data_IF_937718720239
#
_entry.id   IF_937718720239
#
_cell.length_a   1.000
_cell.length_b   1.000
_cell.length_c   1.000
_cell.angle_alpha   90.00
_cell.angle_beta   90.00
_cell.angle_gamma   90.00
#
_symmetry.space_group_name_H-M   'P 1'
#
loop_
_entity.id
_entity.type
_entity.pdbx_description
1 polymer ?
#
# COMPACT_ATOMS: atom_id res chain seq x y z
N UNK A 1 10.25 22.15 -9.76
CA UNK A 1 10.56 22.15 -7.58
C UNK A 1 10.30 23.01 -7.26
N UNK A 2 8.83 22.56 -6.50
CA UNK A 2 7.90 23.47 -5.76
C UNK A 2 8.75 23.19 -4.16
N UNK A 3 9.09 24.16 -3.66
CA UNK A 3 9.54 24.72 -2.66
C UNK A 3 8.53 24.22 -1.71
N UNK A 4 9.08 22.94 -0.50
CA UNK A 4 8.77 22.68 0.43
C UNK A 4 8.91 23.65 1.11
N UNK A 5 6.99 23.94 1.85
CA UNK A 5 7.31 25.05 2.91
C UNK A 5 7.55 24.63 4.52
N UNK A 6 8.54 25.28 4.77
CA UNK A 6 8.81 25.34 6.27
C UNK A 6 7.70 25.64 7.02
N UNK A 7 7.48 24.52 7.38
CA UNK A 7 6.04 23.98 8.02
C UNK A 7 6.66 23.66 10.07
N UNK A 8 5.77 24.59 10.59
CA UNK A 8 6.50 24.22 11.94
C UNK A 8 5.84 23.11 12.75
N UNK A 9 6.92 22.13 13.45
CA UNK A 9 7.18 21.46 14.09
C UNK A 9 6.16 21.22 15.34
N UNK A 10 4.87 20.87 15.38
CA UNK A 10 4.41 20.79 16.93
C UNK A 10 3.94 19.23 16.88
N UNK A 11 3.20 19.46 18.40
CA UNK A 11 2.83 17.98 18.98
C UNK A 11 1.03 18.37 18.41
N UNK A 12 0.62 17.00 18.38
CA UNK A 12 -0.46 16.39 17.92
C UNK A 12 -1.46 17.11 19.35
N UNK A 13 -1.26 17.32 20.67
CA UNK A 13 -1.21 17.88 21.83
C UNK A 13 -2.10 19.44 21.79
N UNK A 14 -1.40 20.13 20.73
CA UNK A 14 -1.45 21.31 20.96
C UNK A 14 -2.28 21.52 19.59
N UNK A 15 -2.62 21.28 18.56
CA UNK A 15 -3.76 21.06 17.43
C UNK A 15 -4.37 22.20 18.09
N UNK A 16 -5.47 22.89 17.40
CA UNK A 16 -6.43 23.30 17.97
C UNK A 16 -7.59 23.57 16.45
N UNK A 17 -8.74 23.54 16.90
CA UNK A 17 -9.84 24.02 15.77
C UNK A 17 -9.12 25.20 14.57
N UNK A 18 -9.46 25.25 12.99
CA UNK A 18 -8.91 26.40 12.31
C UNK A 18 -7.36 26.25 12.34
N UNK A 19 -6.47 25.44 12.95
CA UNK A 19 -5.25 25.10 12.23
C UNK A 19 -5.06 24.19 10.98
N UNK A 20 -4.05 24.92 10.44
CA UNK A 20 -3.62 24.42 8.41
C UNK A 20 -2.63 23.01 8.63
N UNK A 21 -2.40 21.54 9.08
CA UNK A 21 -1.40 21.09 8.96
C UNK A 21 -1.02 20.81 7.66
N UNK A 22 0.17 20.90 7.06
CA UNK A 22 0.93 20.44 5.78
C UNK A 22 1.38 19.29 5.73
N UNK A 23 1.66 18.65 6.67
CA UNK A 23 2.60 17.19 6.58
C UNK A 23 1.99 16.73 8.37
N UNK A 24 1.63 15.32 8.06
CA UNK A 24 2.24 14.34 9.33
C UNK A 24 3.47 13.88 9.38
N UNK A 25 4.01 13.64 10.53
CA UNK A 25 5.30 12.73 10.82
C UNK A 25 4.49 11.52 11.15
N UNK A 26 4.65 10.73 10.25
CA UNK A 26 3.95 9.05 10.29
C UNK A 26 5.26 8.42 10.61
N UNK A 27 6.36 8.57 10.32
CA UNK A 27 7.50 7.72 10.39
C UNK A 27 9.03 8.88 10.33
N UNK A 28 9.94 8.11 10.72
CA UNK A 28 11.05 8.88 10.03
C UNK A 28 11.92 9.06 8.80
N UNK A 29 11.53 10.01 8.39
CA UNK A 29 11.63 10.36 7.16
C UNK A 29 10.32 11.04 6.20
N UNK A 30 10.23 11.91 6.17
CA UNK A 30 9.46 12.74 5.59
C UNK A 30 8.57 12.30 4.25
N UNK A 31 7.81 11.95 4.46
CA UNK A 31 6.64 11.03 3.32
C UNK A 31 6.93 12.04 1.87
N UNK A 32 7.72 11.95 1.06
CA UNK A 32 7.68 12.48 -0.12
C UNK A 32 6.39 12.96 -1.11
N UNK A 33 4.82 11.80 -0.46
CA UNK A 33 3.55 12.40 -0.95
C UNK A 33 3.12 13.21 0.10
N UNK A 34 2.96 14.43 -0.47
CA UNK A 34 2.10 15.50 0.12
C UNK A 34 0.75 15.19 0.48
N UNK A 35 0.51 14.81 1.25
CA UNK A 35 -0.75 14.53 2.15
C UNK A 35 -1.51 15.86 1.52
N UNK A 36 -2.96 15.92 1.31
CA UNK A 36 -3.11 17.25 1.38
C UNK A 36 -3.46 17.87 2.57
N UNK A 37 -3.63 19.36 2.35
CA UNK A 37 -3.28 20.50 3.25
C UNK A 37 -4.74 19.99 3.77
N UNK A 38 -4.36 19.38 5.13
CA UNK A 38 -5.70 19.55 6.14
C UNK A 38 -5.81 20.67 6.83
N UNK A 39 -7.10 21.26 6.48
CA UNK A 39 -7.63 22.53 7.82
C UNK A 39 -8.72 21.71 8.88
N UNK A 40 -7.88 21.83 9.86
CA UNK A 40 -8.59 21.64 11.10
C UNK A 40 -9.63 22.01 11.46
N UNK A 41 -10.98 21.70 11.30
CA UNK A 41 -12.48 22.19 11.21
C UNK A 41 -13.52 21.79 12.21
N UNK A 42 -13.17 20.29 12.54
CA UNK A 42 -13.74 19.71 13.86
C UNK A 42 -13.02 19.21 14.92
N UNK A 43 -13.08 19.02 16.92
CA UNK A 43 -12.62 18.30 17.55
C UNK A 43 -12.54 16.55 16.70
N UNK A 44 -12.95 16.32 16.03
CA UNK A 44 -12.85 14.64 15.12
C UNK A 44 -11.80 14.42 14.44
N UNK A 45 -11.18 15.80 13.79
CA UNK A 45 -9.99 16.46 12.89
C UNK A 45 -9.08 15.95 13.55
N UNK A 46 -9.07 16.71 14.94
CA UNK A 46 -7.97 16.05 15.67
C UNK A 46 -7.70 14.98 16.41
N UNK A 47 -8.47 13.89 16.51
CA UNK A 47 -8.98 13.32 17.25
C UNK A 47 -7.84 12.26 16.08
N UNK A 48 -8.14 12.11 14.74
CA UNK A 48 -8.19 11.27 13.64
C UNK A 48 -6.40 11.56 13.41
N UNK A 49 -5.85 12.67 13.66
CA UNK A 49 -4.71 12.81 13.45
C UNK A 49 -4.08 12.32 14.79
N UNK A 50 -3.92 12.67 16.18
CA UNK A 50 -3.85 12.11 17.07
C UNK A 50 -3.94 10.17 17.22
N UNK A 51 -4.48 9.98 16.18
CA UNK A 51 -4.51 8.38 16.44
C UNK A 51 -3.46 7.91 15.40
N UNK A 52 -2.97 9.18 14.48
CA UNK A 52 -2.11 8.85 13.46
C UNK A 52 -0.76 8.52 13.67
N UNK A 53 -0.32 9.99 14.71
CA UNK A 53 0.62 10.39 14.90
C UNK A 53 0.69 11.22 16.21
N UNK A 54 2.62 11.77 16.57
CA UNK A 54 2.50 12.11 17.75
C UNK A 54 3.07 13.51 17.34
N UNK A 55 3.44 14.03 16.01
CA UNK A 55 3.89 15.14 15.94
C UNK A 55 3.66 15.61 14.41
N UNK A 56 2.97 16.88 13.81
CA UNK A 56 2.68 17.58 12.56
C UNK A 56 3.25 18.59 12.28
N UNK A 57 3.82 19.03 11.14
CA UNK A 57 3.64 20.37 10.68
C UNK A 57 2.48 21.26 10.36
N UNK A 58 2.91 22.41 10.57
CA UNK A 58 1.78 23.56 10.46
C UNK A 58 1.84 24.51 9.79
N UNK A 59 1.25 25.19 8.85
CA UNK A 59 1.96 26.63 7.81
C UNK A 59 1.19 28.02 9.31
N UNK A 60 2.47 28.35 9.74
CA UNK A 60 2.74 29.73 10.10
C UNK A 60 1.83 30.75 9.72
N UNK A 61 2.40 30.58 8.53
CA UNK A 61 2.38 32.29 7.43
C UNK A 61 0.16 32.42 7.29
N UNK A 62 -0.38 31.28 7.39
CA UNK A 62 -1.34 31.02 6.99
C UNK A 62 -2.59 31.35 8.25
N UNK A 63 -2.03 30.77 9.63
CA UNK A 63 -2.38 31.01 10.89
C UNK A 63 -1.92 32.63 10.93
N UNK A 64 -1.34 33.14 11.00
CA UNK A 64 -0.73 34.43 11.48
C UNK A 64 -2.12 35.49 10.17
N UNK A 65 -2.18 35.09 9.18
CA UNK A 65 -3.26 35.82 8.20
C UNK A 65 -4.69 35.24 8.82
N UNK A 66 -5.47 34.41 9.44
CA UNK A 66 -6.26 34.15 10.21
C UNK A 66 -6.44 34.81 11.46
N UNK A 67 -5.43 35.40 12.41
CA UNK A 67 -5.71 35.82 13.81
C UNK A 67 -6.97 36.49 13.66
N UNK A 68 -7.86 36.64 14.36
CA UNK A 68 -9.16 37.15 14.20
C UNK A 68 -10.34 37.08 13.37
N UNK A 69 -10.32 35.86 12.45
CA UNK A 69 -11.40 35.27 11.52
C UNK A 69 -12.14 33.99 12.12
N UNK A 70 -12.63 33.69 12.56
CA UNK A 70 -13.65 32.65 13.22
C UNK A 70 -14.54 32.74 11.44
N UNK A 71 -14.36 31.72 10.45
CA UNK A 71 -14.60 31.60 9.12
C UNK A 71 -16.43 31.38 9.24
N UNK A 72 -17.10 32.77 9.00
CA UNK A 72 -18.58 32.16 9.24
C UNK A 72 -18.33 32.06 7.11
N UNK A 73 -19.44 31.11 6.45
CA UNK A 73 -19.81 30.69 5.62
C UNK A 73 -18.68 30.60 4.37
N UNK A 74 -19.08 29.52 3.84
CA UNK A 74 -19.05 28.92 2.91
C UNK A 74 -18.08 29.45 1.24
N UNK A 75 -17.17 29.20 1.28
CA UNK A 75 -16.64 29.23 0.22
C UNK A 75 -16.41 27.58 -0.55
N UNK A 76 -17.15 27.59 -1.89
CA UNK A 76 -17.10 26.37 -2.68
C UNK A 76 -16.84 24.96 -1.42
N UNK A 77 -17.71 23.86 -1.25
CA UNK A 77 -18.07 22.71 -1.18
C UNK A 77 -17.99 22.20 -2.77
N UNK A 78 -16.90 22.03 -3.09
CA UNK A 78 -16.58 20.47 -3.41
C UNK A 78 -16.56 19.81 -2.08
N UNK A 79 -17.48 18.25 -2.47
CA UNK A 79 -17.64 17.22 -1.54
C UNK A 79 -16.50 16.94 -0.64
N UNK A 80 -15.76 17.42 -0.22
CA UNK A 80 -14.76 16.87 0.41
C UNK A 80 -15.48 16.35 1.89
N UNK A 81 -15.80 15.03 2.09
CA UNK A 81 -16.12 14.76 3.80
C UNK A 81 -14.87 15.46 4.33
N UNK A 82 -14.65 15.98 5.40
CA UNK A 82 -14.14 16.38 6.83
C UNK A 82 -13.29 15.08 6.96
N UNK A 83 -11.79 15.28 7.13
CA UNK A 83 -10.64 14.45 7.05
C UNK A 83 -10.76 13.21 7.88
N UNK A 84 -11.31 13.61 9.27
CA UNK A 84 -11.78 12.44 10.25
C UNK A 84 -12.94 11.49 9.19
N UNK A 85 -14.22 11.87 8.69
CA UNK A 85 -15.03 10.95 8.12
C UNK A 85 -14.89 10.12 7.15
N UNK A 86 -13.70 11.11 6.60
CA UNK A 86 -12.80 10.51 5.09
C UNK A 86 -11.79 9.12 5.27
N UNK A 87 -11.19 9.61 6.61
CA UNK A 87 -9.86 8.67 7.64
C UNK A 87 -10.61 7.74 8.02
N UNK A 88 -11.76 7.75 9.13
CA UNK A 88 -12.68 6.17 9.44
C UNK A 88 -13.01 5.71 8.02
N UNK A 89 -13.86 6.31 7.32
CA UNK A 89 -14.59 5.24 6.01
C UNK A 89 -13.52 4.18 5.44
N UNK A 90 -12.71 5.61 5.29
CA UNK A 90 -11.38 4.73 4.11
C UNK A 90 -10.49 3.12 5.16
N UNK A 91 -10.36 3.39 6.81
CA UNK A 91 -10.07 3.10 7.95
C UNK A 91 -10.98 1.77 7.87
N UNK A 92 -11.68 1.81 7.83
CA UNK A 92 -12.78 0.59 7.86
C UNK A 92 -12.78 -0.74 6.88
N UNK A 93 -12.59 0.36 5.96
CA UNK A 93 -12.55 -0.70 4.37
C UNK A 93 -10.91 -1.21 4.76
N UNK A 94 -10.22 -0.47 5.23
CA UNK A 94 -9.12 -1.02 4.95
C UNK A 94 -8.65 -2.03 5.45
N UNK A 95 -9.43 -1.95 7.17
CA UNK A 95 -9.43 -3.17 7.88
C UNK A 95 -10.40 -4.43 7.47
N UNK A 96 -11.25 -3.91 7.12
CA UNK A 96 -12.22 -5.17 6.43
C UNK A 96 -11.68 -5.92 5.74
N UNK A 97 -10.70 -5.28 4.64
CA UNK A 97 -10.23 -6.06 3.36
C UNK A 97 -8.91 -6.84 3.84
N UNK A 98 -7.57 -6.11 5.08
CA UNK A 98 -7.12 -6.50 5.77
C UNK A 98 -7.74 -7.91 5.95
N UNK A 99 -8.69 -8.08 6.93
CA UNK A 99 -8.92 -9.29 7.61
C UNK A 99 -9.86 -10.18 6.72
N UNK A 100 -10.44 -9.72 5.93
CA UNK A 100 -10.70 -11.19 4.70
C UNK A 100 -9.17 -11.33 3.95
N UNK A 101 -8.31 -10.77 3.56
CA UNK A 101 -6.97 -11.36 3.41
C UNK A 101 -6.56 -12.40 4.16
N UNK A 102 -6.39 -11.60 5.49
CA UNK A 102 -6.01 -12.84 6.94
C UNK A 102 -6.89 -14.21 6.22
N UNK A 103 -8.50 -14.00 6.48
CA UNK A 103 -9.34 -15.29 6.32
C UNK A 103 -8.62 -16.00 5.08
N UNK A 104 -8.82 -15.35 3.86
CA UNK A 104 -8.45 -16.07 2.79
C UNK A 104 -7.20 -17.17 2.55
N UNK A 105 -5.87 -16.32 3.56
CA UNK A 105 -4.76 -16.66 3.93
C UNK A 105 -4.55 -18.10 4.29
N UNK A 106 -5.48 -17.99 5.30
CA UNK A 106 -5.68 -19.24 6.54
C UNK A 106 -6.73 -20.00 5.74
N UNK A 107 -7.43 -19.56 5.11
CA UNK A 107 -8.67 -21.05 4.18
C UNK A 107 -7.55 -21.96 3.36
N UNK A 108 -6.64 -21.29 2.66
CA UNK A 108 -5.41 -21.61 1.63
C UNK A 108 -4.51 -22.55 2.26
N UNK A 109 -4.19 -22.26 3.66
CA UNK A 109 -3.13 -22.40 4.47
C UNK A 109 -3.64 -23.70 5.02
N UNK A 110 -5.21 -23.70 5.21
CA UNK A 110 -6.03 -24.73 5.96
C UNK A 110 -6.46 -26.25 5.24
N UNK A 111 -6.27 -25.87 3.63
CA UNK A 111 -6.68 -26.60 2.49
C UNK A 111 -7.91 -26.26 2.41
N UNK A 112 -9.16 -25.17 2.76
CA UNK A 112 -10.14 -24.53 1.88
C UNK A 112 -9.92 -24.23 0.33
N UNK A 113 -10.97 -23.77 -0.05
CA UNK A 113 -11.07 -22.87 -1.19
C UNK A 113 -11.26 -21.67 -1.21
N UNK A 114 -10.37 -21.02 -2.09
CA UNK A 114 -10.38 -19.53 -2.42
C UNK A 114 -12.16 -18.65 -2.64
N UNK A 115 -12.67 -18.07 -1.90
CA UNK A 115 -13.62 -17.52 -2.11
C UNK A 115 -13.44 -16.22 -3.28
N UNK A 116 -13.68 -16.48 -4.64
CA UNK A 116 -12.86 -15.64 -5.42
C UNK A 116 -14.11 -14.15 -5.53
N UNK A 117 -15.43 -14.72 -4.81
CA UNK A 117 -16.31 -13.66 -5.23
C UNK A 117 -16.15 -12.45 -3.61
N UNK A 118 -15.74 -12.69 -2.42
CA UNK A 118 -15.62 -12.21 -1.30
C UNK A 118 -14.03 -11.22 -1.98
N UNK A 119 -13.12 -12.14 -2.71
CA UNK A 119 -11.77 -11.19 -3.24
C UNK A 119 -12.13 -10.26 -4.37
N UNK A 120 -12.78 -10.06 -4.79
CA UNK A 120 -13.52 -8.96 -5.93
C UNK A 120 -14.51 -8.28 -5.41
N UNK A 121 -15.08 -8.45 -4.37
CA UNK A 121 -15.81 -7.60 -3.73
C UNK A 121 -15.09 -6.84 -2.72
N UNK A 122 -13.90 -6.91 -2.13
CA UNK A 122 -13.25 -5.92 -1.32
C UNK A 122 -12.11 -5.33 -2.29
N UNK A 123 -11.27 -5.53 -3.31
CA UNK A 123 -11.12 -5.21 -4.43
C UNK A 123 -11.78 -4.26 -4.73
N UNK A 124 -13.08 -4.22 -5.20
CA UNK A 124 -13.86 -3.50 -5.63
C UNK A 124 -14.08 -2.27 -4.59
N UNK A 125 -14.22 -2.45 -3.06
CA UNK A 125 -14.12 -1.60 -2.40
C UNK A 125 -13.09 -0.55 -2.01
N UNK A 126 -11.89 -1.48 -2.34
CA UNK A 126 -10.48 -1.16 -2.48
C UNK A 126 -10.24 0.37 -3.48
N UNK A 127 -10.77 -0.68 -4.61
CA UNK A 127 -10.28 0.52 -5.83
C UNK A 127 -11.34 1.71 -5.69
N UNK A 128 -12.99 1.87 -4.86
CA UNK A 128 -13.74 2.86 -4.96
C UNK A 128 -12.98 3.82 -3.96
N UNK A 129 -12.54 3.38 -2.68
CA UNK A 129 -11.53 4.19 -1.58
C UNK A 129 -10.51 4.59 -2.18
N UNK A 130 -9.90 4.01 -3.36
CA UNK A 130 -8.47 4.37 -3.67
C UNK A 130 -8.97 6.00 -4.56
N UNK A 131 -10.06 5.52 -5.35
CA UNK A 131 -10.59 6.86 -6.48
C UNK A 131 -11.49 8.05 -5.61
N UNK A 132 -11.89 7.59 -4.69
CA UNK A 132 -12.73 8.41 -3.53
C UNK A 132 -11.35 9.26 -2.59
N UNK A 133 -10.70 8.94 -2.10
CA UNK A 133 -10.08 9.22 -0.88
C UNK A 133 -8.39 8.54 -0.94
N UNK A 134 -7.73 8.72 -2.40
CA UNK A 134 -6.33 8.23 -2.54
C UNK A 134 -5.23 8.84 -1.18
N UNK A 135 -5.22 9.67 -0.91
CA UNK A 135 -4.49 10.18 -0.09
C UNK A 135 -4.62 9.64 1.94
N UNK A 136 -6.13 9.21 1.83
CA UNK A 136 -6.32 8.44 3.02
C UNK A 136 -5.74 6.87 2.97
N UNK A 137 -6.27 6.25 1.66
CA UNK A 137 -5.37 4.95 1.34
C UNK A 137 -3.91 5.25 1.41
N UNK A 138 -3.42 5.78 1.14
CA UNK A 138 -1.86 6.18 0.83
C UNK A 138 -1.16 6.32 2.34
N UNK A 139 -2.20 6.49 3.10
CA UNK A 139 -1.58 7.02 4.59
C UNK A 139 -2.01 5.78 5.12
N UNK A 140 -2.97 4.73 5.06
CA UNK A 140 -3.08 3.57 5.81
C UNK A 140 -2.24 2.33 5.16
N UNK A 141 -1.62 2.47 4.07
CA UNK A 141 -0.39 1.60 3.49
C UNK A 141 0.70 1.76 4.43
N UNK A 142 0.87 3.04 5.31
CA UNK A 142 1.74 3.40 6.12
C UNK A 142 1.76 3.32 7.15
N UNK A 143 0.63 2.93 7.91
CA UNK A 143 0.09 2.71 9.03
C UNK A 143 0.24 0.86 9.56
N UNK A 144 1.39 0.61 10.42
CA UNK A 144 1.81 -0.60 10.17
C UNK A 144 0.96 -1.39 11.63
N UNK A 145 0.33 -2.31 11.54
CA UNK A 145 0.46 -3.52 12.94
C UNK A 145 1.50 -4.43 12.80
N UNK A 146 2.19 -4.40 13.97
CA UNK A 146 3.39 -5.88 13.47
C UNK A 146 3.38 -6.79 13.38
N UNK A 147 2.09 -7.03 14.10
CA UNK A 147 1.60 -8.75 14.25
C UNK A 147 1.16 -9.23 12.94
N UNK A 148 0.63 -8.65 11.79
CA UNK A 148 -0.07 -9.16 11.17
C UNK A 148 0.54 -9.22 8.86
N UNK A 149 2.15 -9.46 9.35
CA UNK A 149 3.19 -8.70 8.16
C UNK A 149 2.13 -9.25 6.72
N UNK A 150 2.40 -10.43 6.60
CA UNK A 150 1.99 -10.90 5.26
C UNK A 150 0.39 -10.03 4.85
N UNK A 151 -0.42 -10.42 5.40
CA UNK A 151 -1.83 -9.82 5.02
C UNK A 151 -1.95 -8.36 5.06
N UNK A 152 -0.84 -7.46 5.79
CA UNK A 152 -0.99 -6.31 5.64
C UNK A 152 -0.24 -6.00 3.88
N UNK A 153 0.77 -6.76 4.30
CA UNK A 153 2.11 -6.57 2.96
C UNK A 153 0.87 -6.47 1.84
N UNK A 154 0.03 -7.60 1.57
CA UNK A 154 -0.28 -8.27 0.78
C UNK A 154 -1.67 -7.01 0.36
N UNK A 155 -1.78 -6.04 1.23
CA UNK A 155 -3.19 -5.25 1.57
C UNK A 155 -2.83 -4.19 0.96
N UNK A 156 -1.29 -3.59 1.05
CA UNK A 156 -0.55 -2.70 0.69
C UNK A 156 -0.23 -2.67 -1.14
N UNK A 157 0.40 -3.99 -1.29
CA UNK A 157 0.71 -3.93 -2.79
C UNK A 157 -0.41 -4.15 -3.21
N UNK A 158 -1.52 -4.38 -3.01
CA UNK A 158 -3.19 -4.15 -3.79
C UNK A 158 -3.05 -2.88 -3.63
N UNK A 159 -3.28 -1.51 -3.04
CA UNK A 159 -3.65 -0.39 -2.61
C UNK A 159 -2.43 0.57 -3.51
N UNK A 160 -1.26 -0.04 -3.17
CA UNK A 160 -0.18 0.73 -4.37
C UNK A 160 -0.05 0.34 -5.63
N UNK A 161 -0.55 -0.91 -6.07
CA UNK A 161 -0.77 -1.17 -7.67
C UNK A 161 -2.57 -0.62 -7.99
N UNK A 162 -3.35 -0.39 -7.23
CA UNK A 162 -4.27 0.37 -7.83
C UNK A 162 -4.00 2.06 -8.08
N UNK A 163 -3.74 2.74 -7.22
CA UNK A 163 -2.51 3.97 -7.55
C UNK A 163 -2.03 3.68 -8.61
N UNK A 164 -0.75 3.17 -8.57
CA UNK A 164 0.14 2.92 -9.81
C UNK A 164 -0.81 2.62 -11.18
N UNK A 165 -1.95 2.04 -11.21
CA UNK A 165 -2.53 1.69 -12.37
C UNK A 165 -3.30 3.08 -12.65
N UNK A 166 -3.76 3.86 -11.91
CA UNK A 166 -4.98 4.55 -12.09
C UNK A 166 -3.45 5.99 -12.66
N UNK A 167 -2.27 6.42 -11.98
CA UNK A 167 -1.46 7.08 -13.01
C UNK A 167 -1.17 6.89 -13.94
N UNK A 168 -1.26 5.48 -14.40
CA UNK A 168 -0.98 4.53 -15.74
C UNK A 168 -2.32 4.82 -16.57
N UNK A 169 -3.57 5.30 -16.26
CA UNK A 169 -4.59 5.79 -16.99
C UNK A 169 -5.02 4.37 -16.84
N UNK A 170 -4.94 3.46 -16.26
CA UNK A 170 -6.31 2.28 -16.52
C UNK A 170 -7.45 2.29 -16.02
N UNK A 171 -8.34 1.80 -16.93
CA UNK A 171 -9.84 1.90 -16.69
C UNK A 171 -10.01 0.77 -15.25
N UNK A 172 -11.46 1.04 -14.58
CA UNK A 172 -12.02 0.64 -13.53
C UNK A 172 -12.13 -1.08 -13.53
N UNK A 173 -12.29 -1.30 -14.50
CA UNK A 173 -12.03 -2.85 -14.74
C UNK A 173 -10.40 -3.46 -14.45
N UNK A 174 -9.31 -2.63 -15.43
CA UNK A 174 -8.07 -2.58 -15.02
C UNK A 174 -7.26 -2.19 -13.44
N UNK A 175 -8.23 -1.79 -12.96
CA UNK A 175 -7.99 -1.48 -11.44
C UNK A 175 -8.07 -2.74 -10.82
N UNK A 176 -9.53 -2.68 -10.93
CA UNK A 176 -9.85 -4.04 -10.05
C UNK A 176 -9.14 -5.30 -10.67
N UNK A 177 -8.70 -5.13 -11.71
CA UNK A 177 -7.65 -6.61 -12.23
C UNK A 177 -6.25 -6.31 -11.94
N UNK A 178 -5.40 -5.40 -11.23
CA UNK A 178 -4.24 -5.41 -11.07
C UNK A 178 -4.50 -4.94 -9.58
N UNK A 179 -5.37 -4.66 -8.80
CA UNK A 179 -5.88 -5.00 -7.35
C UNK A 179 -5.75 -6.25 -7.32
N UNK A 180 -6.58 -7.14 -7.95
CA UNK A 180 -6.82 -8.31 -7.49
C UNK A 180 -5.35 -9.10 -7.66
N UNK A 181 -4.54 -8.91 -8.78
CA UNK A 181 -3.45 -8.90 -8.50
C UNK A 181 -2.01 -8.55 -7.79
N UNK A 182 -2.18 -7.64 -6.83
CA UNK A 182 -1.49 -7.04 -5.87
C UNK A 182 -1.90 -7.51 -4.76
N UNK A 183 -2.90 -8.26 -4.51
CA UNK A 183 -3.68 -8.85 -3.48
C UNK A 183 -3.29 -10.53 -3.33
N UNK A 184 -3.22 -10.79 -4.34
CA UNK A 184 -2.81 -12.43 -4.27
C UNK A 184 -1.19 -12.72 -4.60
N UNK A 185 -0.58 -11.85 -5.33
CA UNK A 185 0.60 -12.00 -5.70
C UNK A 185 1.28 -13.55 -4.63
N UNK A 186 1.02 -13.03 -3.82
CA UNK A 186 2.04 -14.19 -2.64
C UNK A 186 1.15 -14.77 -1.88
N UNK A 187 0.10 -15.26 -2.53
CA UNK A 187 -0.27 -16.28 -1.79
C UNK A 187 -0.17 -17.77 -1.36
N UNK A 188 0.45 -18.21 -2.36
CA UNK A 188 1.74 -19.63 -2.48
C UNK A 188 2.73 -19.49 -1.18
N UNK A 189 2.56 -18.38 -0.42
CA UNK A 189 3.43 -18.19 1.11
C UNK A 189 2.74 -19.35 1.69
N UNK A 190 1.63 -19.56 1.76
CA UNK A 190 0.70 -20.27 2.37
C UNK A 190 0.96 -21.47 2.58
N UNK A 191 2.03 -21.95 1.51
CA UNK A 191 2.37 -23.27 1.27
C UNK A 191 3.88 -23.49 1.76
N UNK A 192 4.39 -22.60 1.59
CA UNK A 192 6.19 -22.59 2.52
C UNK A 192 5.94 -23.01 4.03
N UNK A 193 7.15 -23.46 4.62
CA UNK A 193 7.30 -23.75 5.69
C UNK A 193 7.09 -22.53 6.58
N UNK A 194 6.48 -22.77 7.96
CA UNK A 194 6.39 -21.57 9.06
C UNK A 194 7.75 -21.04 9.82
N UNK A 195 8.71 -22.13 9.58
CA UNK A 195 9.94 -22.02 10.36
C UNK A 195 10.98 -21.68 9.00
N UNK A 196 10.61 -21.35 7.79
CA UNK A 196 11.41 -20.79 7.03
C UNK A 196 10.60 -19.19 6.65
N UNK A 197 9.32 -19.32 6.81
CA UNK A 197 8.62 -17.97 6.60
C UNK A 197 8.71 -17.40 7.51
N UNK A 198 8.73 -17.19 8.55
CA UNK A 198 8.94 -16.32 9.59
C UNK A 198 10.42 -16.23 10.23
N UNK A 199 11.74 -16.97 9.12
CA UNK A 199 12.96 -17.00 9.99
C UNK A 199 13.54 -16.00 10.56
N UNK A 200 14.52 -16.01 11.61
CA UNK A 200 15.59 -14.96 12.15
C UNK A 200 16.41 -14.36 11.32
N UNK A 201 16.40 -13.92 10.50
CA UNK A 201 17.27 -13.41 9.57
C UNK A 201 17.48 -14.11 8.23
N UNK A 202 19.09 -14.11 7.32
CA UNK A 202 18.73 -14.78 6.57
C UNK A 202 18.55 -16.25 6.16
N UNK A 203 17.93 -16.42 5.12
CA UNK A 203 17.58 -17.50 4.20
C UNK A 203 18.86 -17.61 4.36
N UNK A 204 19.43 -19.15 4.69
CA UNK A 204 20.35 -20.01 3.49
C UNK A 204 20.12 -19.85 2.11
N UNK A 205 20.94 -21.31 0.88
CA UNK A 205 20.63 -21.17 -0.21
C UNK A 205 19.53 -22.35 -0.24
N UNK A 206 19.60 -23.35 0.57
CA UNK A 206 18.69 -24.40 0.59
C UNK A 206 16.91 -23.90 0.97
N UNK A 207 17.25 -23.07 1.83
CA UNK A 207 15.84 -22.44 2.97
C UNK A 207 14.96 -21.07 1.51
N UNK A 208 16.37 -20.73 0.70
CA UNK A 208 15.81 -19.62 -0.46
C UNK A 208 15.32 -20.53 -1.32
N UNK A 209 15.47 -21.74 -2.03
CA UNK A 209 15.07 -22.42 -2.59
C UNK A 209 13.80 -23.08 -2.64
N UNK A 210 13.41 -23.14 -1.35
CA UNK A 210 11.97 -23.71 -1.12
C UNK A 210 11.19 -22.21 -0.67
N UNK A 211 11.57 -21.13 -0.29
CA UNK A 211 10.92 -20.18 -0.33
C UNK A 211 10.48 -19.71 -2.06
N UNK A 212 11.60 -19.81 -3.22
CA UNK A 212 11.16 -19.26 -4.33
C UNK A 212 9.89 -20.12 -4.73
N UNK A 213 9.51 -21.23 -4.29
CA UNK A 213 8.60 -22.20 -4.79
C UNK A 213 7.09 -21.57 -4.42
N UNK A 214 7.06 -20.69 -3.33
CA UNK A 214 5.79 -19.73 -3.66
C UNK A 214 5.20 -19.23 -4.77
N UNK A 215 6.14 -19.21 -5.64
CA UNK A 215 5.35 -18.46 -7.33
C UNK A 215 4.76 -19.92 -7.51
N UNK A 216 5.05 -20.94 -7.55
CA UNK A 216 4.66 -22.08 -8.26
C UNK A 216 3.56 -22.39 -7.01
N UNK A 217 3.64 -22.71 -6.12
CA UNK A 217 2.29 -23.16 -5.08
C UNK A 217 1.54 -22.03 -5.57
N UNK A 218 1.25 -20.19 -5.73
CA UNK A 218 0.59 -19.27 -5.66
C UNK A 218 -0.26 -19.82 -7.42
N UNK A 219 0.42 -20.39 -8.27
CA UNK A 219 0.27 -20.13 -9.49
C UNK A 219 -0.87 -21.75 -9.47
N UNK A 220 -0.45 -22.58 -8.76
CA UNK A 220 -1.27 -23.68 -8.39
C UNK A 220 -2.28 -23.68 -8.05
N UNK A 221 -2.52 -22.80 -6.97
CA UNK A 221 -3.72 -22.37 -6.09
C UNK A 221 -4.49 -21.33 -6.67
N UNK A 222 -4.09 -20.45 -7.48
CA UNK A 222 -4.91 -20.11 -8.15
C UNK A 222 -5.28 -20.29 -9.83
N UNK A 223 -4.69 -21.72 -10.43
CA UNK A 223 -5.66 -22.06 -11.31
C UNK A 223 -6.51 -22.67 -10.62
N UNK A 224 -6.93 -23.20 -9.75
CA UNK A 224 -8.09 -23.92 -9.51
C UNK A 224 -9.40 -22.75 -9.12
N UNK A 225 -8.86 -21.71 -8.69
CA UNK A 225 -9.75 -20.80 -8.68
C UNK A 225 -11.11 -20.12 -9.98
N UNK A 226 -11.57 -20.46 -10.02
CA UNK A 226 -13.16 -20.55 -11.26
C UNK A 226 -13.28 -18.98 -11.50
N UNK A 227 -13.10 -18.31 -12.58
CA UNK A 227 -13.59 -16.95 -12.63
C UNK A 227 -12.61 -15.86 -12.23
N UNK A 228 -11.84 -16.07 -11.15
CA UNK A 228 -10.80 -15.07 -11.29
C UNK A 228 -9.20 -14.82 -12.67
N UNK A 229 -9.46 -13.32 -12.65
CA UNK A 229 -8.73 -13.41 -14.04
C UNK A 229 -7.29 -13.80 -14.55
N UNK A 230 -7.39 -14.68 -15.64
CA UNK A 230 -6.10 -15.23 -15.85
C UNK A 230 -5.13 -14.57 -16.23
N UNK A 231 -4.81 -13.21 -15.44
CA UNK A 231 -3.22 -12.45 -15.32
C UNK A 231 -3.13 -12.67 -14.13
N UNK A 232 -3.87 -12.73 -12.69
CA UNK A 232 -3.59 -12.98 -11.33
C UNK A 232 -2.97 -14.66 -11.25
N UNK A 233 -3.26 -15.66 -12.00
CA UNK A 233 -2.09 -16.76 -12.07
C UNK A 233 -0.85 -16.36 -12.37
N UNK A 234 -0.74 -15.42 -13.79
CA UNK A 234 0.22 -15.29 -14.29
C UNK A 234 1.20 -14.13 -13.20
N UNK A 235 1.08 -13.32 -12.82
CA UNK A 235 1.47 -12.22 -11.82
C UNK A 235 1.86 -13.12 -10.24
N UNK A 236 1.17 -14.29 -9.94
CA UNK A 236 1.61 -14.83 -8.79
C UNK A 236 2.79 -15.60 -9.50
N UNK A 237 2.70 -16.62 -10.30
CA UNK A 237 3.70 -16.95 -10.52
C UNK A 237 5.13 -16.12 -11.55
N UNK A 238 4.76 -15.35 -11.51
CA UNK A 238 5.75 -13.82 -12.35
C UNK A 238 6.52 -12.87 -11.52
N UNK A 239 6.08 -12.72 -10.67
CA UNK A 239 6.07 -11.45 -9.82
C UNK A 239 7.45 -11.28 -9.55
N UNK A 240 8.34 -12.04 -9.39
CA UNK A 240 10.08 -12.23 -9.07
C UNK A 240 10.12 -12.51 -10.44
N UNK A 241 9.99 -12.30 -11.69
CA UNK A 241 10.99 -12.24 -13.25
C UNK A 241 11.72 -10.87 -13.27
N UNK A 242 12.62 -10.42 -13.63
CA UNK A 242 13.29 -10.21 -13.76
C UNK A 242 13.00 -9.55 -15.23
N UNK A 243 13.17 -8.13 -16.11
CA UNK A 243 13.17 -7.55 -17.32
C UNK A 243 14.48 -8.43 -17.90
N UNK A 244 15.44 -8.52 -17.59
CA UNK A 244 16.80 -8.94 -18.20
C UNK A 244 17.13 -11.11 -18.12
N UNK A 245 15.59 -11.49 -17.54
CA UNK A 245 15.40 -12.94 -17.68
C UNK A 245 16.16 -13.36 -16.38
N UNK A 246 16.82 -12.65 -15.71
CA UNK A 246 17.37 -13.71 -14.42
C UNK A 246 16.37 -13.46 -13.25
N UNK A 247 15.43 -13.17 -13.50
CA UNK A 247 14.33 -13.89 -12.28
C UNK A 247 14.28 -15.51 -12.28
N UNK A 248 12.97 -15.25 -11.43
CA UNK A 248 12.64 -16.58 -11.29
C UNK A 248 11.24 -16.76 -11.08
N UNK A 249 10.28 -17.72 -11.45
CA UNK A 249 10.93 -19.16 -11.93
C UNK A 249 11.03 -19.45 -12.84
N UNK A 250 10.82 -18.66 -13.90
CA UNK A 250 11.16 -19.31 -15.43
C UNK A 250 12.06 -18.19 -15.77
N UNK A 251 12.64 -17.01 -15.69
CA UNK A 251 13.68 -16.93 -16.27
C UNK A 251 13.47 -16.42 -17.41
N UNK A 252 12.29 -15.78 -17.45
CA UNK A 252 11.63 -15.04 -18.70
C UNK A 252 12.02 -13.70 -18.66
N UNK A 253 12.10 -12.90 -20.27
CA UNK A 253 12.54 -11.58 -20.23
C UNK A 253 11.77 -10.84 -20.67
N UNK A 254 11.86 -9.60 -20.57
CA UNK A 254 10.41 -8.48 -20.56
C UNK A 254 9.60 -8.74 -21.81
N UNK A 255 9.54 -9.48 -22.60
CA UNK A 255 8.93 -9.63 -23.86
C UNK A 255 7.94 -11.10 -23.15
N UNK A 256 8.29 -11.42 -22.00
CA UNK A 256 7.17 -12.50 -21.64
C UNK A 256 6.99 -11.92 -20.61
N UNK A 257 6.90 -10.55 -19.65
CA UNK A 257 6.54 -10.42 -18.58
C UNK A 257 5.31 -9.23 -19.01
N UNK A 258 4.00 -9.87 -18.35
CA UNK A 258 2.94 -9.03 -18.31
C UNK A 258 3.11 -7.70 -17.96
N UNK A 259 1.97 -6.56 -17.98
CA UNK A 259 2.16 -5.10 -17.35
C UNK A 259 1.73 -5.30 -16.07
N UNK A 260 0.68 -6.14 -15.96
CA UNK A 260 0.05 -6.17 -14.36
C UNK A 260 1.25 -6.84 -13.16
N UNK A 261 2.45 -7.94 -13.91
CA UNK A 261 3.34 -8.69 -13.28
C UNK A 261 4.27 -7.14 -12.90
N UNK A 262 4.65 -6.65 -14.11
CA UNK A 262 5.51 -5.32 -13.97
C UNK A 262 5.31 -4.20 -12.76
N UNK A 263 3.87 -3.75 -12.90
CA UNK A 263 3.18 -3.21 -11.41
C UNK A 263 3.57 -3.88 -10.28
N UNK A 264 3.22 -4.66 -10.01
CA UNK A 264 3.12 -5.88 -9.18
C UNK A 264 4.54 -5.54 -8.82
N UNK A 265 5.26 -6.35 -9.00
CA UNK A 265 6.87 -6.61 -8.51
C UNK A 265 7.47 -5.59 -8.71
N UNK A 266 7.05 -4.42 -9.11
CA UNK A 266 7.48 -2.65 -8.92
C UNK A 266 7.06 -2.33 -7.27
N UNK A 267 5.96 -2.47 -7.09
CA UNK A 267 4.79 -2.13 -5.95
C UNK A 267 5.32 -3.01 -4.59
N UNK A 268 5.67 -4.63 -5.12
CA UNK A 268 6.05 -5.51 -3.71
C UNK A 268 7.90 -5.37 -3.38
N UNK A 269 8.34 -4.68 -4.82
CA UNK A 269 9.69 -4.60 -3.95
C UNK A 269 10.16 -3.01 -3.21
N UNK A 270 8.93 -2.30 -4.11
CA UNK A 270 8.66 -0.43 -2.68
C UNK A 270 8.01 -1.52 -1.15
N UNK A 271 7.21 -2.03 -1.50
CA UNK A 271 6.61 -1.96 -0.02
C UNK A 271 7.29 -2.95 0.65
N UNK A 272 8.54 -4.00 0.07
CA UNK A 272 9.57 -4.89 1.14
C UNK A 272 10.36 -3.77 1.71
N UNK A 273 10.70 -3.00 0.87
CA UNK A 273 12.04 -2.13 1.45
C UNK A 273 11.19 -0.84 1.98
N UNK A 274 10.11 -0.51 2.10
CA UNK A 274 9.77 0.87 3.11
C UNK A 274 9.14 0.23 4.31
N UNK A 275 8.76 -1.45 4.47
CA UNK A 275 8.00 -2.47 5.11
C UNK A 275 9.11 -2.30 6.08
N UNK A 276 8.06 -2.58 7.27
CA UNK A 276 9.15 -2.88 9.02
C UNK A 276 9.59 -4.75 9.01
N UNK A 277 10.31 -4.83 9.18
CA UNK A 277 10.34 -6.26 9.04
C UNK A 277 10.58 -6.86 10.77
N UNK A 278 10.49 -7.78 10.72
CA UNK A 278 11.29 -8.69 13.10
C UNK A 278 12.30 -8.38 12.52
N UNK A 279 13.15 -8.75 11.60
CA UNK A 279 14.83 -8.40 11.69
C UNK A 279 15.62 -6.86 10.94
N UNK A 280 14.53 -6.31 10.28
CA UNK A 280 14.57 -5.05 9.90
C UNK A 280 13.73 -3.71 9.85
N UNK A 281 13.80 -2.58 10.19
CA UNK A 281 13.47 -1.33 9.66
C UNK A 281 13.47 -0.93 8.70
N UNK A 282 11.99 -0.28 7.84
CA UNK A 282 12.04 -0.28 6.92
C UNK A 282 12.94 1.32 6.42
N UNK A 283 13.08 0.90 4.87
CA UNK A 283 14.07 2.26 4.68
C UNK A 283 12.87 3.58 4.38
N UNK A 284 13.57 4.62 4.25
CA UNK A 284 13.12 5.71 3.94
C UNK A 284 12.39 5.76 2.27
N UNK A 285 11.70 6.36 1.81
CA UNK A 285 10.79 6.57 0.91
C UNK A 285 11.82 6.45 0.08
N UNK A 286 12.64 7.67 -0.04
CA UNK A 286 13.55 8.14 -0.76
C UNK A 286 14.94 7.14 -1.26
N UNK A 287 15.14 6.56 -0.16
CA UNK A 287 16.45 5.39 -0.48
C UNK A 287 15.53 4.60 -1.29
N UNK A 288 14.25 3.75 -0.61
CA UNK A 288 13.31 2.83 -1.79
C UNK A 288 13.16 3.38 -3.45
N UNK A 289 12.98 4.35 -3.54
CA UNK A 289 12.97 4.84 -4.77
C UNK A 289 14.52 4.85 -5.56
N UNK A 290 15.55 5.76 -4.64
CA UNK A 290 17.22 5.57 -5.18
C UNK A 290 17.37 3.99 -5.72
N UNK A 291 16.97 3.10 -4.62
CA UNK A 291 17.52 1.57 -4.85
C UNK A 291 16.40 1.26 -6.38
N UNK A 292 15.04 1.51 -6.37
CA UNK A 292 13.80 1.01 -7.95
C UNK A 292 14.98 1.45 -8.61
N UNK A 293 14.81 2.78 -8.85
CA UNK A 293 15.81 3.48 -10.23
C UNK A 293 17.00 2.85 -10.47
N UNK A 294 17.91 2.41 -9.66
CA UNK A 294 19.10 1.70 -9.34
C UNK A 294 18.69 0.47 -10.64
N UNK A 295 17.43 -0.10 -10.38
CA UNK A 295 17.03 -1.73 -10.69
C UNK A 295 16.62 -1.69 -12.04
N UNK A 296 16.28 0.17 -12.25
CA UNK A 296 15.56 0.09 -13.84
C UNK A 296 16.36 -0.64 -14.84
N UNK A 297 15.81 -0.87 -15.89
CA UNK A 297 16.29 -1.32 -16.85
C UNK A 297 16.95 -2.52 -16.70
N UNK A 298 17.00 -3.70 -15.57
CA UNK A 298 17.86 -5.02 -15.80
C UNK A 298 16.03 -5.74 -14.88
N UNK A 299 15.72 -5.01 -13.44
CA UNK A 299 15.01 -5.51 -12.98
C UNK A 299 12.99 -5.06 -13.17
N UNK A 300 13.05 -3.87 -13.38
CA UNK A 300 11.93 -2.95 -13.51
C UNK A 300 12.31 -2.32 -14.85
N UNK A 301 10.56 -1.93 -15.32
CA UNK A 301 10.72 -1.00 -15.91
C UNK A 301 10.38 0.44 -15.97
N UNK A 302 10.93 1.45 -16.90
CA UNK A 302 11.20 2.59 -16.40
C UNK A 302 10.24 3.73 -17.04
#
# INVERSE_FOLDING_TARGET
MSQVSDGTRIHVNELRIGMRVVQLEILEGSSPFLLDIIDIRTQADIQAIQKICDYVFIDVKWQKTQHGYIPTRHSDATKHLGFARAFEQTSNTFQKTSNLVKTVFDDIRFGNQLSVSAVKEAVAECVDQTLENPDAMLLLTQLKNQDEYTAQHSMNVCVLSILLGKELGFNLDELNKVGTCGLLHDIGKMKVPLEILNKPGKLDNDEFEIMRKHTVYGRDILMSARQLFSGTVDVAFAHHEHLDGRGYPRGIDSAGISIFTRIVAVVDAYDAITSDRVYQRGKPHLIALGILVKGMSSHFEG
#
